data_IF_778342889444
#
_entry.id   IF_778342889444
#
_cell.length_a   1.000
_cell.length_b   1.000
_cell.length_c   1.000
_cell.angle_alpha   90.00
_cell.angle_beta   90.00
_cell.angle_gamma   90.00
#
_symmetry.space_group_name_H-M   'P 1'
#
loop_
_entity.id
_entity.type
_entity.pdbx_description
1 polymer ?
#
# COMPACT_ATOMS: atom_id res chain seq x y z
N UNK A 1 -1.92 -11.32 6.39
CA UNK A 1 -2.05 -10.72 4.97
C UNK A 1 -0.88 -11.11 4.06
N UNK A 2 -1.06 -11.45 3.43
CA UNK A 2 -0.11 -12.02 2.30
C UNK A 2 0.26 -11.22 1.87
N UNK A 3 1.11 -10.69 0.47
CA UNK A 3 1.75 -9.73 -0.38
C UNK A 3 1.13 -9.87 -1.71
N UNK A 4 0.04 -11.16 -2.16
CA UNK A 4 -0.65 -10.78 -2.99
C UNK A 4 -2.29 -10.45 -2.26
N UNK A 5 -3.03 -10.16 -1.19
CA UNK A 5 -3.97 -9.32 -0.50
C UNK A 5 -3.69 -7.51 -1.30
N UNK A 6 -2.16 -7.69 -1.25
CA UNK A 6 -2.03 -5.89 -1.78
C UNK A 6 -2.48 -5.78 -2.71
N UNK A 7 -1.88 -6.98 -4.28
CA UNK A 7 -2.19 -7.04 -5.17
C UNK A 7 -3.37 -7.10 -6.02
N UNK A 8 -4.55 -8.11 -5.34
CA UNK A 8 -6.09 -7.89 -5.50
C UNK A 8 -6.65 -6.39 -5.09
N UNK A 9 -6.20 -6.20 -3.98
CA UNK A 9 -6.93 -4.59 -3.25
C UNK A 9 -6.64 -3.88 -4.40
N UNK A 10 -5.22 -3.61 -5.04
CA UNK A 10 -5.13 -2.82 -5.99
C UNK A 10 -5.48 -3.01 -7.28
N UNK A 11 -6.02 -4.28 -7.72
CA UNK A 11 -7.06 -4.57 -8.90
C UNK A 11 -8.06 -3.97 -8.49
N UNK A 12 -8.72 -3.81 -7.10
CA UNK A 12 -9.93 -3.57 -6.88
C UNK A 12 -10.40 -2.65 -6.61
N UNK A 13 -9.25 -1.58 -6.05
CA UNK A 13 -9.20 -0.12 -5.99
C UNK A 13 -8.14 0.78 -6.74
N UNK A 14 -9.04 1.97 -7.63
CA UNK A 14 -8.43 2.71 -8.44
C UNK A 14 -6.93 3.84 -7.59
N UNK A 15 -7.89 4.22 -6.41
CA UNK A 15 -6.95 5.57 -5.54
C UNK A 15 -5.95 4.63 -5.37
N UNK A 16 -5.13 5.81 -4.24
CA UNK A 16 -4.02 5.32 -3.45
C UNK A 16 -4.02 4.01 -1.85
N UNK A 17 -2.88 3.32 -1.62
CA UNK A 17 -3.47 2.32 -1.22
C UNK A 17 -2.35 2.37 0.08
N UNK A 18 -2.42 2.57 1.17
CA UNK A 18 -1.03 2.38 2.33
C UNK A 18 -1.00 1.75 2.63
N UNK A 19 -0.20 0.28 2.51
CA UNK A 19 0.26 -0.35 3.26
C UNK A 19 0.68 -0.70 4.45
N UNK A 20 -0.03 -1.47 5.67
CA UNK A 20 0.49 -1.23 7.01
C UNK A 20 0.47 -2.60 7.48
N UNK A 21 1.18 -3.13 8.68
CA UNK A 21 0.91 -4.14 9.42
C UNK A 21 1.95 -5.15 8.78
N UNK A 22 3.20 -4.49 8.58
CA UNK A 22 4.18 -5.20 8.09
C UNK A 22 5.39 -5.32 9.33
N UNK A 23 6.27 -5.95 9.29
CA UNK A 23 7.60 -6.58 10.11
C UNK A 23 7.21 -5.99 11.70
N UNK A 24 6.07 -5.69 11.84
CA UNK A 24 6.12 -5.02 13.76
C UNK A 24 5.61 -6.32 14.76
N UNK A 25 5.19 -7.52 14.20
CA UNK A 25 4.73 -8.53 15.19
C UNK A 25 5.28 -10.02 14.23
N UNK A 26 6.05 -10.93 15.24
CA UNK A 26 6.51 -12.10 14.41
C UNK A 26 5.50 -12.94 13.92
N UNK A 27 4.07 -12.63 13.08
CA UNK A 27 3.72 -13.44 12.77
C UNK A 27 3.43 -13.18 11.59
N UNK A 28 3.31 -11.88 11.31
CA UNK A 28 3.84 -11.26 9.37
C UNK A 28 5.25 -11.64 8.89
N UNK A 29 4.93 -13.15 8.26
CA UNK A 29 6.31 -12.98 7.13
C UNK A 29 6.75 -12.32 6.08
N UNK A 30 5.28 -11.10 5.92
CA UNK A 30 5.55 -10.02 4.50
C UNK A 30 6.43 -9.06 4.85
N UNK A 31 7.16 -8.92 4.07
CA UNK A 31 8.45 -7.31 4.57
C UNK A 31 8.05 -6.55 3.32
N UNK A 32 8.10 -5.12 4.31
CA UNK A 32 8.11 -4.20 2.93
C UNK A 32 8.57 -4.07 1.74
N UNK A 33 9.60 -4.78 1.46
CA UNK A 33 10.64 -4.93 0.15
C UNK A 33 9.45 -6.05 -0.54
N UNK A 34 9.60 -7.01 -0.21
CA UNK A 34 8.31 -8.14 -0.96
C UNK A 34 7.27 -7.16 -1.77
N UNK A 35 6.61 -6.41 -0.82
CA UNK A 35 5.67 -5.60 -1.23
C UNK A 35 6.02 -4.58 -2.29
N UNK A 36 7.32 -3.85 -2.16
CA UNK A 36 7.36 -2.68 -3.16
C UNK A 36 7.63 -3.74 -4.37
N UNK A 37 8.31 -4.88 -4.34
CA UNK A 37 8.85 -5.65 -5.30
C UNK A 37 7.72 -5.84 -6.64
N UNK A 38 6.72 -6.28 -5.73
CA UNK A 38 5.59 -6.91 -6.37
C UNK A 38 4.66 -5.72 -6.62
N UNK A 39 4.45 -4.70 -6.18
CA UNK A 39 3.89 -3.35 -6.60
C UNK A 39 4.37 -2.96 -7.85
N UNK A 40 5.95 -3.03 -7.98
CA UNK A 40 6.52 -2.63 -9.04
C UNK A 40 6.18 -3.27 -10.18
N UNK A 41 6.39 -5.05 -9.75
CA UNK A 41 6.11 -5.74 -11.28
C UNK A 41 4.84 -5.69 -11.95
N UNK A 42 3.64 -5.40 -10.41
CA UNK A 42 2.55 -5.33 -11.45
C UNK A 42 1.79 -3.98 -11.62
N UNK A 43 2.75 -2.95 -12.06
CA UNK A 43 2.87 -1.81 -12.57
C UNK A 43 1.69 -0.73 -11.56
N UNK A 44 1.65 -1.11 -10.09
CA UNK A 44 1.07 -0.53 -9.33
C UNK A 44 1.85 0.80 -8.18
N UNK A 45 3.10 0.16 -8.53
CA UNK A 45 3.87 1.04 -7.42
C UNK A 45 3.70 2.54 -7.57
N UNK A 46 3.25 3.27 -8.92
CA UNK A 46 2.96 4.93 -8.19
C UNK A 46 1.84 5.07 -7.37
N UNK A 47 0.72 4.15 -6.59
CA UNK A 47 0.24 4.01 -5.52
C UNK A 47 -0.13 3.40 -4.71
N UNK A 48 0.76 2.01 -4.63
CA UNK A 48 1.27 1.88 -3.37
C UNK A 48 2.07 2.18 -2.20
N UNK A 49 1.35 2.71 -1.50
CA UNK A 49 2.60 3.59 -0.15
C UNK A 49 2.61 2.60 0.72
N UNK A 50 3.92 1.83 0.77
CA UNK A 50 4.97 1.45 1.95
C UNK A 50 5.58 2.42 3.16
N UNK A 51 4.93 2.99 4.02
CA UNK A 51 5.82 3.26 4.64
C UNK A 51 6.57 2.96 5.97
N UNK A 52 8.04 3.39 6.11
CA UNK A 52 8.41 3.15 7.14
C UNK A 52 8.19 3.86 8.71
N UNK A 53 8.38 3.20 9.59
CA UNK A 53 7.70 3.55 10.92
C UNK A 53 8.29 5.20 11.06
N UNK A 54 7.19 5.93 11.61
CA UNK A 54 7.31 7.65 11.37
C UNK A 54 6.90 7.89 10.29
N UNK A 55 7.08 7.60 9.23
CA UNK A 55 7.02 8.44 8.06
C UNK A 55 5.49 8.78 7.92
N UNK A 56 5.19 10.12 7.40
CA UNK A 56 3.96 10.93 7.58
C UNK A 56 3.90 11.44 5.77
N UNK A 57 2.23 11.35 5.42
CA UNK A 57 2.13 12.03 4.17
C UNK A 57 1.13 12.65 4.27
N UNK A 58 0.56 14.02 4.09
CA UNK A 58 -0.64 14.87 4.07
C UNK A 58 -1.53 14.84 2.52
N UNK A 59 -2.63 14.19 3.03
CA UNK A 59 -3.94 13.59 1.61
C UNK A 59 -4.22 15.30 1.67
N UNK A 60 -4.79 15.89 0.54
CA UNK A 60 -5.03 17.17 0.26
C UNK A 60 -6.82 16.66 -0.59
N UNK A 61 -8.12 16.97 0.22
CA UNK A 61 -9.58 16.56 0.06
C UNK A 61 -9.64 17.34 -0.85
N UNK A 62 -10.11 16.98 -2.41
CA UNK A 62 -10.94 17.92 -3.39
C UNK A 62 -12.47 17.91 -2.75
N UNK A 63 -13.20 18.84 -2.07
CA UNK A 63 -14.57 18.90 -2.00
C UNK A 63 -15.68 18.74 -3.30
N UNK A 64 -14.43 18.65 -4.50
CA UNK A 64 -15.17 18.46 -6.00
C UNK A 64 -15.68 16.97 -5.79
N UNK A 65 -15.12 16.02 -5.22
CA UNK A 65 -15.65 14.55 -5.10
C UNK A 65 -16.91 14.11 -4.28
N UNK A 66 -17.37 14.90 -3.57
CA UNK A 66 -18.95 14.26 -2.57
C UNK A 66 -20.22 15.20 -3.68
N UNK A 67 -19.60 15.53 -4.62
CA UNK A 67 -20.93 15.60 -6.03
C UNK A 67 -21.58 14.86 -6.43
#
# INVERSE_FOLDING_TARGET
>A
MDAKDVMDAASCWPGELVVNHLEALDHCPVTREEVRALAQDGGVADRVWVPEDGQCRRYKVSLAAIG
#
